data_IF_760081818189
#
_entry.id   IF_760081818189
#
_cell.length_a   1.000
_cell.length_b   1.000
_cell.length_c   1.000
_cell.angle_alpha   90.00
_cell.angle_beta   90.00
_cell.angle_gamma   90.00
#
_symmetry.space_group_name_H-M   'P 1'
#
loop_
_entity.id
_entity.type
_entity.pdbx_description
1 polymer ?
#
# COMPACT_ATOMS: atom_id res chain seq x y z
N UNK A 1 -15.12 -15.66 0.72
CA UNK A 1 -14.19 -14.57 -0.62
C UNK A 1 -15.36 -13.20 -0.65
N UNK A 2 -14.18 -12.35 0.38
CA UNK A 2 -14.50 -10.59 0.48
C UNK A 2 -14.03 -10.28 -1.02
N UNK A 3 -15.19 -9.11 -1.67
CA UNK A 3 -14.68 -8.24 -2.40
C UNK A 3 -13.98 -7.21 -2.09
N UNK A 4 -13.33 -6.44 -2.23
CA UNK A 4 -12.73 -5.29 -2.26
C UNK A 4 -12.50 -4.26 -3.66
N UNK A 5 -12.98 -3.17 -3.56
CA UNK A 5 -13.01 -2.12 -4.50
C UNK A 5 -11.81 -0.95 -3.80
N UNK A 6 -10.67 -0.47 -4.54
CA UNK A 6 -9.89 -0.03 -4.53
C UNK A 6 -10.10 0.91 -5.30
N UNK A 7 -10.30 2.12 -4.61
CA UNK A 7 -10.44 3.53 -5.59
C UNK A 7 -9.47 4.93 -5.53
N UNK A 8 -8.74 4.92 -6.82
CA UNK A 8 -7.82 5.48 -6.49
C UNK A 8 -7.81 7.20 -7.29
N UNK A 9 -7.15 8.05 -6.58
CA UNK A 9 -7.00 9.11 -7.35
C UNK A 9 -5.79 8.89 -8.48
N UNK A 10 -6.01 9.55 -9.54
CA UNK A 10 -5.32 9.06 -10.86
C UNK A 10 -3.81 8.92 -11.07
N UNK A 11 -3.30 9.66 -10.00
CA UNK A 11 -1.64 9.63 -10.24
C UNK A 11 -1.17 8.42 -8.91
N UNK A 12 -2.37 7.90 -7.87
CA UNK A 12 -2.14 7.06 -6.84
C UNK A 12 -2.85 5.84 -7.40
N UNK A 13 -2.88 5.74 -8.93
CA UNK A 13 -3.39 4.45 -9.05
C UNK A 13 -2.58 3.31 -8.93
N UNK A 14 -1.24 3.76 -9.49
CA UNK A 14 -0.08 2.69 -8.93
C UNK A 14 0.01 1.73 -8.01
N UNK A 15 -0.35 2.45 -6.63
CA UNK A 15 -0.45 2.04 -5.40
C UNK A 15 -1.52 0.91 -5.36
N UNK A 16 -2.96 1.68 -6.19
CA UNK A 16 -3.72 0.45 -5.70
C UNK A 16 -3.60 -0.69 -6.84
N UNK A 17 -3.11 -0.75 -7.77
CA UNK A 17 -2.83 -1.66 -8.37
C UNK A 17 -1.77 -2.77 -7.73
N UNK A 18 -0.74 -1.76 -7.18
CA UNK A 18 0.03 -2.47 -5.98
C UNK A 18 -0.10 -3.19 -5.10
N UNK A 19 -1.92 -2.89 -4.22
CA UNK A 19 -2.03 -3.66 -3.49
C UNK A 19 -2.92 -4.75 -4.01
N UNK A 20 -3.59 -4.71 -4.94
CA UNK A 20 -3.96 -5.53 -5.55
C UNK A 20 -3.09 -6.69 -6.26
N UNK A 21 -2.26 -6.36 -6.27
CA UNK A 21 -1.12 -7.22 -6.50
C UNK A 21 -0.61 -7.85 -5.29
N UNK A 22 -0.43 -7.62 -4.17
CA UNK A 22 -0.24 -8.40 -3.16
C UNK A 22 -1.37 -9.16 -2.46
N UNK A 23 -2.65 -8.67 -2.31
CA UNK A 23 -3.63 -9.33 -2.03
C UNK A 23 -3.55 -10.54 -3.24
N UNK A 24 -2.69 -10.42 -4.12
CA UNK A 24 -3.05 -12.09 -4.97
C UNK A 24 -2.04 -12.83 -4.67
N UNK A 25 -1.05 -12.67 -4.26
CA UNK A 25 0.16 -13.38 -3.81
C UNK A 25 -0.13 -14.38 -3.24
N UNK A 26 0.03 -15.50 -3.59
CA UNK A 26 -0.16 -17.26 -2.57
C UNK A 26 0.92 -16.92 -1.39
N UNK A 27 1.19 -16.63 -0.63
CA UNK A 27 2.18 -16.11 0.36
C UNK A 27 1.76 -16.91 1.63
N UNK A 28 0.83 -17.28 1.98
CA UNK A 28 0.70 -18.22 3.06
C UNK A 28 1.22 -19.48 2.85
N UNK A 29 1.59 -19.86 4.14
CA UNK A 29 2.13 -21.14 4.14
C UNK A 29 0.63 -22.24 5.71
N UNK A 30 1.00 -23.49 5.86
CA UNK A 30 0.25 -23.91 6.44
C UNK A 30 0.61 -23.75 8.25
N UNK A 31 1.23 -23.02 8.49
CA UNK A 31 1.40 -22.32 9.46
C UNK A 31 1.57 -20.53 9.66
N UNK A 32 1.46 -20.03 8.70
CA UNK A 32 1.27 -18.09 8.75
C UNK A 32 0.90 -17.84 7.77
N UNK A 33 0.15 -16.91 8.29
CA UNK A 33 -0.63 -16.14 7.09
C UNK A 33 0.11 -14.83 6.74
N UNK A 34 0.36 -14.00 6.17
CA UNK A 34 0.86 -13.04 5.42
C UNK A 34 -0.26 -12.06 4.69
N UNK A 35 -0.48 -10.60 5.63
CA UNK A 35 -1.30 -9.85 5.31
C UNK A 35 -2.87 -10.29 5.59
N UNK A 36 -3.56 -11.36 4.66
CA UNK A 36 -4.83 -11.66 4.51
C UNK A 36 -4.66 -13.00 3.18
N UNK A 37 -5.63 -14.05 4.40
CA UNK A 37 -5.42 -15.58 3.98
C UNK A 37 -5.81 -15.88 2.60
N UNK A 38 -5.05 -16.39 1.54
CA UNK A 38 -4.56 -16.64 0.23
C UNK A 38 -6.10 -16.91 -0.04
N UNK A 39 -6.58 -16.28 -1.37
CA UNK A 39 -8.01 -17.04 -1.99
C UNK A 39 -8.98 -16.24 -0.93
N UNK A 40 -8.90 -15.74 0.43
CA UNK A 40 -10.14 -14.89 0.93
C UNK A 40 -10.83 -13.50 0.13
N UNK A 41 -9.59 -13.06 -0.22
CA UNK A 41 -9.89 -11.84 -0.66
C UNK A 41 -9.97 -11.20 -2.55
N UNK A 42 -10.81 -10.50 -3.21
CA UNK A 42 -10.69 -10.19 -4.19
C UNK A 42 -10.81 -8.61 -4.38
N UNK A 43 -10.07 -7.98 -5.24
CA UNK A 43 -9.77 -6.93 -5.29
C UNK A 43 -9.97 -6.35 -6.45
N UNK A 44 -10.26 -5.36 -6.88
CA UNK A 44 -10.51 -4.61 -8.26
C UNK A 44 -10.28 -3.37 -8.14
N UNK A 45 -9.71 -2.38 -8.81
CA UNK A 45 -9.00 -1.26 -9.04
C UNK A 45 -9.93 -0.41 -9.80
N UNK A 46 -10.27 0.53 -9.56
CA UNK A 46 -11.34 1.45 -10.12
C UNK A 46 -10.69 3.20 -10.03
N UNK A 47 -10.91 3.84 -11.09
CA UNK A 47 -10.76 5.34 -11.13
C UNK A 47 -11.75 5.73 -10.17
N UNK A 48 -11.37 7.18 -9.75
CA UNK A 48 -12.80 8.23 -9.17
C UNK A 48 -13.78 8.49 -10.27
N UNK A 49 -13.10 8.21 -10.86
CA UNK A 49 -14.61 8.55 -12.26
C UNK A 49 -15.73 7.49 -12.26
N UNK A 50 -14.78 5.70 -12.37
CA UNK A 50 -15.81 4.50 -12.55
C UNK A 50 -16.36 4.95 -11.04
N UNK A 51 -15.52 5.38 -10.06
CA UNK A 51 -16.67 5.21 -8.71
C UNK A 51 -17.88 5.28 -8.75
N UNK A 52 -17.58 7.05 -9.54
CA UNK A 52 -18.68 7.92 -9.39
C UNK A 52 -19.93 7.93 -10.08
N UNK A 53 -19.58 7.11 -11.37
CA UNK A 53 -20.62 6.15 -12.02
C UNK A 53 -21.25 5.26 -11.38
N UNK A 54 -20.57 4.55 -10.87
CA UNK A 54 -21.41 2.91 -10.23
C UNK A 54 -22.02 3.83 -8.84
N UNK A 55 -21.39 4.36 -7.93
CA UNK A 55 -21.61 4.29 -6.66
C UNK A 55 -23.08 4.24 -6.10
N UNK A 56 -24.05 5.05 -7.13
CA UNK A 56 -25.42 5.00 -6.87
C UNK A 56 -26.01 3.68 -6.76
N UNK A 57 -25.29 2.45 -7.81
CA UNK A 57 -25.73 0.87 -7.30
C UNK A 57 -24.60 0.06 -6.30
N UNK A 58 -24.21 0.75 -5.84
CA UNK A 58 -23.08 0.43 -4.52
C UNK A 58 -23.77 0.07 -3.41
N UNK A 59 -23.79 -0.77 -2.59
CA UNK A 59 -24.20 -1.65 -1.61
C UNK A 59 -23.53 -1.08 -0.52
N UNK A 60 -24.24 -0.28 0.52
CA UNK A 60 -23.23 -0.66 1.59
C UNK A 60 -22.50 -1.48 2.68
N UNK A 61 -22.96 -2.65 1.66
CA UNK A 61 -22.27 -4.03 2.38
C UNK A 61 -21.13 -4.32 1.28
N UNK A 62 -20.59 -3.09 0.69
CA UNK A 62 -19.21 -3.54 -0.26
C UNK A 62 -17.92 -3.10 0.52
N UNK A 63 -16.91 -3.65 0.74
CA UNK A 63 -15.97 -2.99 1.08
C UNK A 63 -15.45 -2.32 -0.01
N UNK A 64 -15.04 -1.03 0.27
CA UNK A 64 -14.44 -0.20 -0.55
C UNK A 64 -13.10 0.79 0.16
N UNK A 65 -11.69 0.52 -0.56
CA UNK A 65 -10.25 1.34 -0.03
C UNK A 65 -10.35 2.56 -1.30
N UNK A 66 -10.62 3.63 -0.60
CA UNK A 66 -10.21 5.01 -1.18
C UNK A 66 -8.56 4.94 -0.70
N UNK A 67 -8.10 5.39 -2.19
CA UNK A 67 -6.10 5.15 -2.14
C UNK A 67 -6.13 6.93 -2.76
N UNK A 68 -5.33 7.54 -2.24
CA UNK A 68 -5.13 8.92 -2.36
C UNK A 68 -5.88 10.40 -1.50
N UNK A 69 -5.28 11.48 -2.37
CA UNK A 69 -5.92 12.46 -1.06
C UNK A 69 -6.76 13.75 -2.19
N UNK A 70 -7.38 13.04 -2.69
CA UNK A 70 -8.28 14.11 -3.52
C UNK A 70 -9.35 14.65 -2.90
N UNK A 71 -10.00 15.36 -3.53
CA UNK A 71 -11.42 16.70 -2.90
C UNK A 71 -12.33 15.03 -2.73
N UNK A 72 -12.44 14.63 -3.48
CA UNK A 72 -13.57 13.56 -2.93
C UNK A 72 -12.97 12.25 -2.22
N UNK A 73 -12.08 11.66 -2.43
CA UNK A 73 -11.76 11.26 -0.92
C UNK A 73 -11.55 11.72 0.40
N UNK A 74 -11.20 13.14 0.04
CA UNK A 74 -11.08 13.86 1.52
C UNK A 74 -12.58 14.05 2.38
N UNK A 75 -13.52 14.20 1.01
CA UNK A 75 -14.71 14.00 1.77
C UNK A 75 -15.69 13.00 2.11
N UNK A 76 -15.33 11.41 1.67
CA UNK A 76 -15.56 10.34 2.22
C UNK A 76 -15.19 10.30 3.30
N UNK A 77 -13.66 10.59 3.78
CA UNK A 77 -13.03 10.20 4.94
C UNK A 77 -13.50 11.19 6.05
N UNK A 78 -13.77 11.84 5.81
CA UNK A 78 -14.20 12.98 6.94
C UNK A 78 -14.50 12.61 8.01
N UNK A 79 -15.39 11.57 8.17
CA UNK A 79 -15.61 10.99 9.37
C UNK A 79 -14.83 9.51 9.98
N UNK A 80 -14.24 9.27 9.02
CA UNK A 80 -13.40 7.76 9.32
C UNK A 80 -12.16 8.25 10.44
N UNK A 81 -12.67 7.44 11.48
CA UNK A 81 -11.70 6.96 12.76
C UNK A 81 -10.11 6.68 11.90
N UNK A 82 -8.66 7.48 12.70
CA UNK A 82 -7.68 6.90 11.79
C UNK A 82 -7.13 5.60 12.81
N UNK A 83 -6.78 4.73 12.08
CA UNK A 83 -6.01 3.39 12.33
C UNK A 83 -4.36 3.63 12.92
N UNK A 84 -4.07 4.27 11.61
CA UNK A 84 -2.32 5.19 11.19
C UNK A 84 -2.59 6.35 10.78
N UNK A 85 -1.36 6.65 11.58
CA UNK A 85 -1.14 8.30 11.30
C UNK A 85 0.25 8.94 11.70
N UNK A 86 1.56 8.39 10.82
CA UNK A 86 2.43 8.26 11.73
C UNK A 86 3.28 8.72 9.84
N UNK A 87 4.42 10.26 10.58
CA UNK A 87 5.31 10.28 9.26
C UNK A 87 4.34 10.61 7.90
N UNK A 88 3.62 11.45 8.27
CA UNK A 88 2.49 11.86 6.92
C UNK A 88 1.46 10.59 6.19
N UNK A 89 1.96 10.01 6.13
CA UNK A 89 0.83 8.23 5.81
C UNK A 89 -0.49 8.28 7.24
N UNK A 90 -1.54 7.80 6.27
CA UNK A 90 -2.56 7.99 7.13
C UNK A 90 -3.80 6.94 6.39
N UNK A 91 -3.66 5.53 7.39
CA UNK A 91 -5.51 5.39 6.97
C UNK A 91 -5.85 4.79 8.22
N UNK A 92 -7.31 4.37 7.44
CA UNK A 92 -8.41 4.52 9.00
C UNK A 92 -9.84 3.83 8.14
N UNK A 93 -10.78 3.83 8.90
CA UNK A 93 -11.94 2.97 8.28
C UNK A 93 -13.15 3.45 9.36
N UNK A 94 -14.23 3.77 8.91
CA UNK A 94 -15.54 3.54 8.91
C UNK A 94 -16.12 2.43 8.49
N UNK A 95 -17.09 1.12 9.06
CA UNK A 95 -17.60 0.14 8.85
C UNK A 95 -16.66 -0.04 7.41
N UNK A 96 -17.42 -0.46 6.14
CA UNK A 96 -16.79 -0.92 4.72
C UNK A 96 -16.02 -0.05 4.07
N UNK A 97 -16.14 1.47 4.65
CA UNK A 97 -15.03 2.19 3.59
C UNK A 97 -13.49 2.64 4.34
N UNK A 98 -12.73 2.35 3.78
CA UNK A 98 -11.54 2.40 4.24
C UNK A 98 -10.87 4.05 4.06
N UNK A 99 -9.71 4.25 4.07
CA UNK A 99 -9.12 5.74 3.12
C UNK A 99 -7.64 5.01 3.19
N UNK A 100 -6.83 5.51 2.37
CA UNK A 100 -5.27 5.18 2.60
C UNK A 100 -4.77 6.72 1.91
N UNK A 101 -3.93 7.12 2.72
CA UNK A 101 -3.31 8.64 1.94
C UNK A 101 -2.37 8.94 2.24
N UNK A 102 -1.45 9.86 2.09
CA UNK A 102 -0.46 10.76 2.26
C UNK A 102 -0.44 11.99 2.56
N UNK A 103 -1.17 12.48 4.03
CA UNK A 103 -1.28 14.04 4.24
C UNK A 103 -0.38 15.18 4.38
N UNK A 104 0.75 14.58 4.37
CA UNK A 104 1.70 15.91 4.39
C UNK A 104 3.43 14.77 4.16
N UNK A 105 4.20 15.40 3.36
CA UNK A 105 5.47 14.85 3.00
C UNK A 105 6.21 14.90 4.29
N UNK A 106 7.02 14.09 4.45
CA UNK A 106 8.34 13.74 5.36
C UNK A 106 9.33 15.18 5.07
N UNK A 107 9.60 15.76 6.19
CA UNK A 107 10.95 16.78 6.04
C UNK A 107 11.93 15.87 6.53
N UNK A 108 13.23 16.57 5.52
CA UNK A 108 14.24 15.58 5.20
C UNK A 108 14.89 15.40 6.95
N UNK A 109 14.90 16.36 7.50
CA UNK A 109 15.54 16.42 9.16
C UNK A 109 15.00 14.87 9.41
N UNK A 110 13.74 14.21 9.32
CA UNK A 110 13.07 13.12 9.87
C UNK A 110 12.69 12.22 8.51
N UNK A 111 13.85 12.53 7.73
CA UNK A 111 13.44 11.38 6.48
C UNK A 111 14.40 9.88 6.72
N UNK A 112 15.60 9.96 7.80
CA UNK A 112 16.27 8.81 8.17
C UNK A 112 15.09 7.87 8.84
N UNK A 113 14.71 8.32 10.07
CA UNK A 113 13.52 7.72 11.02
C UNK A 113 12.89 7.14 9.90
N UNK A 114 11.93 7.76 9.44
CA UNK A 114 11.13 7.71 8.49
C UNK A 114 11.57 6.17 7.82
N UNK A 115 12.90 6.23 6.94
CA UNK A 115 13.31 5.29 6.36
C UNK A 115 13.84 4.41 7.01
N UNK A 116 14.17 3.80 8.50
CA UNK A 116 14.33 2.86 9.24
C UNK A 116 12.74 2.51 9.51
N UNK A 117 11.92 3.19 9.56
CA UNK A 117 10.51 2.67 9.75
C UNK A 117 9.87 1.69 8.40
N UNK A 118 10.18 2.41 7.19
CA UNK A 118 9.32 1.88 6.54
C UNK A 118 10.60 0.18 6.01
N UNK A 119 12.04 0.44 6.04
CA UNK A 119 12.88 -0.77 5.34
C UNK A 119 12.50 -2.22 6.36
N UNK A 120 12.04 -1.89 7.63
CA UNK A 120 10.89 -2.98 8.61
C UNK A 120 10.49 -3.43 7.68
N UNK A 121 9.31 -3.31 7.17
CA UNK A 121 8.26 -3.48 6.61
C UNK A 121 8.64 -4.68 5.04
N UNK A 122 9.73 -3.45 4.63
CA UNK A 122 10.66 -4.40 3.36
C UNK A 122 11.23 -5.64 3.69
N UNK A 123 11.66 -5.48 4.87
CA UNK A 123 12.58 -6.55 5.27
C UNK A 123 11.64 -7.88 6.15
N UNK A 124 10.62 -7.63 6.32
CA UNK A 124 9.39 -8.79 6.63
C UNK A 124 8.95 -9.28 4.93
N UNK A 125 8.66 -8.81 4.02
CA UNK A 125 8.23 -9.30 3.28
C UNK A 125 9.47 -9.94 2.18
N UNK A 126 10.53 -9.23 2.44
CA UNK A 126 11.73 -10.34 1.77
C UNK A 126 11.89 -11.55 2.73
N UNK A 127 11.87 -11.70 3.63
CA UNK A 127 12.23 -12.87 4.59
C UNK A 127 10.74 -13.78 4.43
N UNK A 128 9.43 -13.49 4.01
CA UNK A 128 8.22 -14.38 3.60
C UNK A 128 9.05 -14.87 2.04
N UNK A 129 8.86 -13.87 1.15
CA UNK A 129 9.19 -14.23 -0.39
C UNK A 129 10.43 -15.22 -0.77
N UNK A 130 11.30 -15.01 0.57
CA UNK A 130 12.47 -16.05 0.61
C UNK A 130 12.36 -17.68 1.17
N UNK A 131 11.29 -17.68 2.22
CA UNK A 131 11.41 -18.51 2.76
C UNK A 131 10.42 -19.86 2.11
N UNK A 132 9.77 -19.62 0.75
CA UNK A 132 9.10 -20.62 0.04
C UNK A 132 9.97 -21.23 -0.63
N UNK A 133 11.08 -20.30 -1.08
CA UNK A 133 11.82 -21.31 -2.38
C UNK A 133 12.58 -22.27 -1.74
N UNK A 134 12.09 -22.44 -0.48
CA UNK A 134 13.20 -24.02 -0.34
C UNK A 134 12.30 -25.03 -0.43
N UNK A 135 10.72 -25.26 -0.68
CA UNK A 135 9.97 -25.81 -0.45
C UNK A 135 9.69 -26.77 -1.67
N UNK A 136 10.06 -26.15 -3.34
CA UNK A 136 9.99 -26.97 -4.04
C UNK A 136 10.81 -26.40 -5.13
N UNK A 137 11.47 -27.61 -5.69
CA UNK A 137 12.06 -27.05 -7.08
C UNK A 137 12.08 -26.05 -8.11
N UNK A 138 12.73 -24.69 -8.28
CA UNK A 138 12.69 -24.16 -8.88
C UNK A 138 13.58 -23.11 -8.48
N UNK A 139 15.03 -23.18 -8.75
CA UNK A 139 15.47 -22.04 -9.18
C UNK A 139 14.90 -20.86 -9.62
N UNK A 140 15.24 -19.66 -8.63
CA UNK A 140 15.00 -18.43 -9.04
C UNK A 140 15.85 -18.20 -10.21
N UNK A 141 14.37 -17.89 -11.82
CA UNK A 141 15.57 -17.18 -12.51
C UNK A 141 15.77 -15.86 -12.15
N UNK A 142 17.36 -15.60 -12.23
CA UNK A 142 17.49 -14.02 -11.83
C UNK A 142 16.44 -12.80 -12.68
N UNK A 143 15.27 -13.30 -13.10
CA UNK A 143 14.64 -12.49 -13.64
C UNK A 143 13.22 -11.72 -11.97
N UNK A 144 13.70 -12.80 -10.79
CA UNK A 144 12.79 -12.12 -9.70
C UNK A 144 13.97 -11.54 -9.10
N UNK A 145 15.37 -11.08 -9.77
CA UNK A 145 15.81 -10.62 -9.20
C UNK A 145 16.07 -9.78 -9.97
N UNK A 146 15.13 -9.07 -10.78
CA UNK A 146 15.57 -8.08 -12.10
C UNK A 146 13.81 -7.48 -12.08
N UNK A 147 12.75 -8.13 -11.91
CA UNK A 147 11.19 -8.01 -12.45
C UNK A 147 10.10 -7.92 -11.46
N UNK A 148 10.42 -8.99 -10.42
CA UNK A 148 9.43 -8.85 -9.93
C UNK A 148 9.61 -9.03 -8.21
N UNK A 149 11.01 -8.15 -7.62
CA UNK A 149 11.32 -7.58 -6.73
C UNK A 149 11.64 -5.72 -7.08
N UNK A 150 11.74 -5.33 -8.32
CA UNK A 150 12.15 -3.94 -8.47
C UNK A 150 11.01 -3.46 -7.96
N UNK A 151 9.94 -3.54 -8.41
CA UNK A 151 8.59 -2.87 -8.32
C UNK A 151 8.47 -3.13 -6.62
N UNK A 152 9.15 -3.38 -5.83
CA UNK A 152 9.57 -4.04 -4.37
C UNK A 152 10.48 -3.12 -3.79
N UNK A 153 11.41 -2.54 -4.81
CA UNK A 153 12.32 -1.92 -4.28
C UNK A 153 11.99 0.11 -3.26
N UNK A 154 11.90 -0.60 -2.18
CA UNK A 154 11.49 0.95 -1.68
C UNK A 154 12.58 1.14 -0.98
N UNK A 155 12.90 2.86 -1.00
CA UNK A 155 13.73 3.62 -0.78
C UNK A 155 15.18 3.22 -1.26
N UNK A 156 14.73 3.32 -2.17
CA UNK A 156 16.45 3.68 -2.82
C UNK A 156 17.21 4.73 -1.84
N UNK A 157 17.42 4.05 -0.57
CA UNK A 157 18.18 5.67 0.34
C UNK A 157 19.46 6.28 -0.40
N UNK A 158 18.91 7.34 -1.60
CA UNK A 158 19.94 8.15 -2.30
C UNK A 158 20.41 8.99 -1.10
N UNK A 159 21.33 9.24 -0.83
CA UNK A 159 21.99 9.69 0.78
C UNK A 159 21.32 10.74 0.63
N UNK A 160 21.08 11.47 2.14
CA UNK A 160 20.37 13.12 2.24
C UNK A 160 21.12 14.06 1.80
N UNK A 161 22.44 13.80 1.49
CA UNK A 161 23.12 14.25 0.74
C UNK A 161 23.26 14.83 -1.04
N UNK A 162 22.55 13.60 -1.45
CA UNK A 162 21.98 13.65 -3.12
C UNK A 162 20.20 14.40 -3.25
N UNK A 163 20.11 14.62 -2.25
CA UNK A 163 18.98 14.93 -2.11
C UNK A 163 18.83 16.49 -2.43
N UNK A 164 20.18 17.21 -1.24
CA UNK A 164 20.51 18.37 -1.41
C UNK A 164 20.63 19.03 -2.67
N UNK A 165 21.35 18.16 -3.56
CA UNK A 165 21.25 18.87 -4.97
C UNK A 165 20.16 18.73 -5.87
N UNK A 166 19.12 18.19 -5.26
CA UNK A 166 18.02 18.04 -6.46
C UNK A 166 17.05 19.36 -6.20
N UNK A 167 16.12 20.10 -6.79
CA UNK A 167 15.15 20.78 -6.27
C UNK A 167 14.00 20.02 -5.30
N UNK A 168 13.98 20.64 -4.46
CA UNK A 168 12.33 20.87 -2.98
C UNK A 168 11.18 19.58 -3.73
N UNK A 169 10.48 20.44 -5.37
CA UNK A 169 9.59 19.87 -5.51
C UNK A 169 9.94 18.92 -6.14
N UNK A 170 10.61 18.24 -6.93
CA UNK A 170 11.40 17.26 -7.14
C UNK A 170 11.63 15.92 -5.82
N UNK A 171 12.33 16.77 -4.90
CA UNK A 171 12.37 15.49 -3.90
C UNK A 171 11.35 15.35 -3.02
N UNK A 172 10.32 16.00 -2.54
CA UNK A 172 8.88 16.04 -2.20
C UNK A 172 8.40 15.17 -2.71
N UNK A 173 8.44 15.01 -4.12
CA UNK A 173 7.30 13.99 -4.79
C UNK A 173 7.99 12.64 -4.66
N UNK A 174 9.23 12.47 -4.70
CA UNK A 174 9.71 10.71 -4.35
C UNK A 174 9.53 10.89 -2.69
N UNK A 175 10.01 11.77 -2.14
CA UNK A 175 9.38 11.40 -0.55
C UNK A 175 7.85 10.48 -0.67
N UNK A 176 7.27 11.34 -0.60
CA UNK A 176 5.39 11.54 -1.26
C UNK A 176 5.60 10.02 -1.87
N UNK A 177 6.22 9.45 -2.88
CA UNK A 177 6.12 8.32 -3.54
C UNK A 177 6.37 7.26 -2.67
N UNK A 178 7.62 7.32 -1.84
CA UNK A 178 8.10 5.93 -0.71
C UNK A 178 6.87 6.30 0.62
N UNK A 179 6.58 7.28 0.78
CA UNK A 179 5.44 7.24 1.51
C UNK A 179 3.72 6.16 1.35
N UNK A 180 3.47 6.50 -0.08
CA UNK A 180 2.78 5.60 -0.21
C UNK A 180 2.64 4.23 -0.63
N UNK A 181 3.91 3.99 -0.86
CA UNK A 181 4.51 1.91 -0.84
C UNK A 181 4.47 2.23 -0.02
N UNK A 182 5.58 2.72 1.52
CA UNK A 182 5.38 2.32 2.85
C UNK A 182 3.86 2.20 3.15
N UNK A 183 2.90 2.94 2.95
CA UNK A 183 1.38 3.21 3.67
C UNK A 183 0.61 1.61 3.13
N UNK A 184 0.81 1.56 1.59
CA UNK A 184 0.13 0.79 1.14
C UNK A 184 0.98 -0.65 1.89
N UNK A 185 2.10 -0.79 2.02
CA UNK A 185 2.79 -2.18 2.45
C UNK A 185 2.19 -2.16 3.95
N UNK A 186 2.05 -1.35 4.75
CA UNK A 186 1.97 -1.75 6.41
C UNK A 186 0.18 -1.78 6.20
N UNK A 187 -0.32 -1.31 5.49
CA UNK A 187 -1.76 -1.66 5.02
C UNK A 187 -2.56 -2.97 5.09
N UNK A 188 -1.70 -3.46 3.73
CA UNK A 188 -1.53 -4.58 3.24
C UNK A 188 -1.42 -5.56 4.13
N UNK A 189 -0.21 -5.30 5.28
CA UNK A 189 -0.04 -6.38 6.39
C UNK A 189 -0.26 -6.58 7.84
N UNK A 190 -0.90 -5.10 8.05
CA UNK A 190 -1.45 -4.79 9.36
C UNK A 190 -2.96 -4.38 9.23
N UNK A 191 -3.49 -3.57 8.23
CA UNK A 191 -4.77 -3.26 8.43
C UNK A 191 -5.95 -3.51 7.26
N UNK A 192 -4.83 -4.36 6.90
CA UNK A 192 -6.40 -4.66 5.21
C UNK A 192 -7.31 -5.99 6.09
N UNK A 193 -6.73 -7.23 6.86
CA UNK A 193 -7.27 -8.05 7.74
C UNK A 193 -8.23 -7.69 8.61
N UNK A 194 -7.76 -6.30 9.58
CA UNK A 194 -9.12 -5.88 10.15
C UNK A 194 -9.73 -5.36 10.15
N UNK A 195 -9.84 -4.34 8.70
CA UNK A 195 -10.70 -3.98 7.92
C UNK A 195 -11.55 -4.79 7.33
N UNK A 196 -11.15 -5.76 6.80
CA UNK A 196 -11.87 -6.27 6.09
C UNK A 196 -12.89 -7.69 7.30
N UNK A 197 -12.37 -7.56 8.45
CA UNK A 197 -12.90 -8.08 9.72
C UNK A 197 -12.66 -9.60 9.82
N UNK A 198 -11.59 -9.87 9.21
CA UNK A 198 -10.67 -11.63 9.25
C UNK A 198 -9.56 -11.08 10.18
#
# INVERSE_FOLDING_TARGET
MKKLIIVCEEKCRTYGDYLAQLISLDDDTEETTVGTKDGEVAAQVWTEKDYNNNAAQMSSNQYVLFVGNSKLIKEKSSHMKAEFSEYGMKYGWLGKQAVLCVEKVVPLKQYDVFLEFALKYQENITALVTKEKNAGKAALPAALAAGALAWFAPIVAAPIATWNVIGISKRNKKIEEQQYNCCTMKFYLDGLSKFLGM
#
